data_IF_485812986592
#
_entry.id   IF_485812986592
#
_cell.length_a   1.000
_cell.length_b   1.000
_cell.length_c   1.000
_cell.angle_alpha   90.00
_cell.angle_beta   90.00
_cell.angle_gamma   90.00
#
_symmetry.space_group_name_H-M   'P 1'
#
loop_
_entity.id
_entity.type
_entity.pdbx_description
1 polymer ?
#
# COMPACT_ATOMS: atom_id res chain seq x y z
N UNK A 1 8.43 17.35 24.77
CA UNK A 1 8.63 16.76 26.30
C UNK A 1 7.65 16.85 27.18
N UNK A 2 7.52 18.38 27.28
CA UNK A 2 6.46 18.30 28.66
C UNK A 2 5.85 17.86 28.71
N UNK A 3 4.39 17.96 27.34
CA UNK A 3 3.69 16.63 27.84
C UNK A 3 3.62 15.24 28.16
N UNK A 4 4.42 14.64 27.26
CA UNK A 4 4.94 13.10 27.99
C UNK A 4 5.10 13.12 29.28
N UNK A 5 5.44 13.87 30.05
CA UNK A 5 5.41 14.04 31.54
C UNK A 5 4.36 14.16 32.19
N UNK A 6 3.52 15.00 31.75
CA UNK A 6 2.55 15.11 32.09
C UNK A 6 1.39 13.54 31.96
N UNK A 7 1.69 13.39 30.94
CA UNK A 7 0.98 12.22 30.68
C UNK A 7 1.33 10.91 31.45
N UNK A 8 2.57 10.39 31.92
CA UNK A 8 3.13 10.00 32.62
C UNK A 8 2.82 9.75 34.09
N UNK A 9 2.23 11.38 34.25
CA UNK A 9 1.96 11.69 35.79
C UNK A 9 0.80 11.10 36.05
N UNK A 10 -0.01 11.13 35.25
CA UNK A 10 -1.36 10.88 35.38
C UNK A 10 -2.00 9.64 35.46
N UNK A 11 -0.94 9.34 34.25
CA UNK A 11 -0.99 7.05 34.66
C UNK A 11 -0.94 6.93 36.02
N UNK A 12 0.58 7.50 36.64
CA UNK A 12 0.82 7.00 38.03
C UNK A 12 -0.10 7.04 38.83
N UNK A 13 -0.37 8.06 38.68
CA UNK A 13 -1.51 8.80 40.02
C UNK A 13 -3.06 7.81 39.61
N UNK A 14 -3.48 8.01 38.66
CA UNK A 14 -3.97 6.60 38.26
C UNK A 14 -3.82 5.07 38.85
N UNK A 15 -3.34 5.10 38.50
CA UNK A 15 -2.34 3.26 38.80
C UNK A 15 -2.29 3.47 40.18
N UNK A 16 -2.03 4.07 40.90
CA UNK A 16 -1.78 4.70 42.37
C UNK A 16 -3.72 4.70 43.28
N UNK A 17 -4.03 4.96 42.63
CA UNK A 17 -5.54 5.26 42.57
C UNK A 17 -6.73 4.10 42.86
N UNK A 18 -5.92 3.03 42.10
CA UNK A 18 -6.56 2.00 41.74
C UNK A 18 -6.36 0.78 42.65
N UNK A 19 -4.89 1.02 42.82
CA UNK A 19 -4.03 -0.07 43.97
C UNK A 19 -4.42 0.21 45.19
N UNK A 20 -4.22 1.45 45.97
CA UNK A 20 -4.17 1.95 46.96
C UNK A 20 -5.42 1.09 47.96
N UNK A 21 -6.84 1.49 47.53
CA UNK A 21 -7.50 0.56 48.16
C UNK A 21 -7.61 -0.60 48.49
N UNK A 22 -7.02 -1.66 47.54
CA UNK A 22 -6.74 -2.82 47.40
C UNK A 22 -5.52 -3.24 48.32
N UNK A 23 -4.49 -2.24 48.68
CA UNK A 23 -3.71 -2.89 49.44
C UNK A 23 -4.10 -2.44 50.74
N UNK A 24 -4.58 -1.55 51.16
CA UNK A 24 -5.17 -0.88 52.61
C UNK A 24 -6.17 -2.46 52.77
N UNK A 25 -6.77 -2.63 52.27
CA UNK A 25 -7.91 -4.05 52.85
C UNK A 25 -6.66 -5.02 53.00
N UNK A 26 -6.16 -5.70 52.18
CA UNK A 26 -4.85 -6.68 52.32
C UNK A 26 -4.42 -6.66 53.64
N UNK A 27 -4.08 -5.43 53.86
CA UNK A 27 -2.93 -5.66 55.01
C UNK A 27 -4.23 -5.38 56.44
N UNK A 28 -5.02 -5.61 56.55
CA UNK A 28 -6.36 -5.53 57.93
C UNK A 28 -7.04 -7.25 57.61
N UNK A 29 -6.45 -7.97 56.77
CA UNK A 29 -7.09 -9.47 56.38
C UNK A 29 -6.09 -10.67 57.38
N UNK A 30 -6.38 -11.39 58.25
CA UNK A 30 -5.95 -12.71 58.26
C UNK A 30 -5.18 -13.52 57.59
N UNK A 31 -4.30 -13.77 57.26
CA UNK A 31 -3.57 -15.21 56.12
C UNK A 31 -4.79 -15.96 56.01
N UNK A 32 -5.57 -16.19 56.15
CA UNK A 32 -6.44 -17.37 56.11
C UNK A 32 -7.70 -16.68 55.34
N UNK A 33 -8.24 -15.76 55.57
CA UNK A 33 -8.92 -14.70 54.74
C UNK A 33 -8.74 -14.84 53.20
N UNK A 34 -7.35 -14.03 53.91
CA UNK A 34 -6.97 -14.03 52.40
C UNK A 34 -6.62 -15.57 51.26
N UNK A 35 -6.05 -16.41 52.50
CA UNK A 35 -6.36 -17.61 51.06
C UNK A 35 -8.41 -18.23 50.84
N UNK A 36 -8.78 -17.69 51.76
CA UNK A 36 -10.19 -18.46 51.44
C UNK A 36 -10.89 -17.39 50.35
N UNK A 37 -10.11 -16.01 50.20
CA UNK A 37 -10.85 -15.31 49.33
C UNK A 37 -10.16 -15.34 47.91
N UNK A 38 -9.07 -15.46 47.77
CA UNK A 38 -8.44 -16.42 46.67
C UNK A 38 -8.70 -17.27 46.02
N UNK A 39 -9.42 -18.24 46.82
CA UNK A 39 -9.60 -19.48 46.50
C UNK A 39 -11.50 -19.32 45.58
N UNK A 40 -11.53 -18.39 46.06
CA UNK A 40 -13.23 -17.65 45.40
C UNK A 40 -12.93 -16.83 44.60
N UNK A 41 -12.09 -16.26 44.07
CA UNK A 41 -11.96 -15.13 43.45
C UNK A 41 -11.94 -15.78 42.04
N UNK A 42 -13.02 -15.34 41.29
CA UNK A 42 -12.81 -15.88 39.96
C UNK A 42 -11.42 -15.09 39.48
N UNK A 43 -11.18 -15.78 38.19
CA UNK A 43 -9.68 -15.47 37.69
C UNK A 43 -10.23 -13.93 36.88
N UNK A 44 -9.64 -13.06 37.15
CA UNK A 44 -8.98 -11.69 37.19
C UNK A 44 -8.88 -11.44 35.46
N UNK A 45 -8.40 -12.17 35.21
CA UNK A 45 -7.84 -12.37 34.02
C UNK A 45 -8.84 -13.34 32.62
N UNK A 46 -9.63 -13.71 33.14
CA UNK A 46 -10.68 -13.97 31.99
C UNK A 46 -11.76 -12.82 31.70
N UNK A 47 -11.80 -12.21 32.80
CA UNK A 47 -12.85 -10.47 32.78
C UNK A 47 -11.78 -9.77 32.20
N UNK A 48 -10.60 -9.40 32.36
CA UNK A 48 -9.93 -8.46 32.00
C UNK A 48 -9.92 -8.71 30.41
N UNK A 49 -10.00 -9.70 29.94
CA UNK A 49 -9.96 -10.29 29.05
C UNK A 49 -10.96 -10.30 27.89
N UNK A 50 -12.48 -10.20 28.66
CA UNK A 50 -13.91 -10.15 27.71
C UNK A 50 -13.64 -8.86 27.78
N UNK A 51 -13.28 -8.12 28.92
CA UNK A 51 -13.77 -6.47 28.64
C UNK A 51 -13.17 -5.76 28.25
N UNK A 52 -11.56 -6.10 28.21
CA UNK A 52 -10.58 -5.18 27.21
C UNK A 52 -9.84 -5.75 25.64
N UNK A 53 -9.77 -6.97 26.34
CA UNK A 53 -9.10 -7.56 24.86
C UNK A 53 -10.23 -7.65 23.36
N UNK A 54 -11.39 -8.80 24.08
CA UNK A 54 -12.45 -9.13 22.66
C UNK A 54 -12.93 -7.64 22.29
N UNK A 55 -13.37 -6.55 23.14
CA UNK A 55 -13.89 -5.49 21.87
C UNK A 55 -12.67 -4.85 21.51
N UNK A 56 -11.29 -4.97 21.73
CA UNK A 56 -10.59 -4.48 20.91
C UNK A 56 -10.02 -5.07 19.86
N UNK A 57 -10.17 -6.47 19.85
CA UNK A 57 -9.76 -7.21 18.48
C UNK A 57 -11.40 -7.36 17.75
N UNK A 58 -12.62 -7.03 18.07
CA UNK A 58 -13.72 -6.59 17.15
C UNK A 58 -13.43 -5.41 16.44
N UNK A 59 -13.02 -4.76 17.34
CA UNK A 59 -12.62 -2.99 16.40
C UNK A 59 -11.56 -3.09 15.25
N UNK A 60 -10.27 -3.58 15.67
CA UNK A 60 -9.70 -4.29 14.78
C UNK A 60 -9.85 -5.08 13.50
N UNK A 61 -11.13 -6.24 13.80
CA UNK A 61 -11.21 -6.89 12.68
C UNK A 61 -12.26 -6.48 11.92
N UNK A 62 -13.26 -5.41 12.23
CA UNK A 62 -13.94 -4.89 11.80
C UNK A 62 -14.36 -3.10 11.06
N UNK A 63 -13.30 -2.68 11.61
CA UNK A 63 -12.48 -1.30 11.00
C UNK A 63 -10.89 -1.41 10.20
N UNK A 64 -9.97 -1.91 11.34
CA UNK A 64 -8.76 -1.72 10.36
C UNK A 64 -8.20 -2.69 9.96
N UNK A 65 -8.89 -3.97 9.59
CA UNK A 65 -8.45 -5.27 8.53
C UNK A 65 -9.29 -4.75 7.12
N UNK A 66 -10.51 -4.11 6.71
CA UNK A 66 -10.62 -3.85 5.38
C UNK A 66 -9.98 -2.61 5.17
N UNK A 67 -9.60 -1.74 5.50
CA UNK A 67 -9.21 -0.54 5.30
C UNK A 67 -7.68 -1.00 4.86
N UNK A 68 -7.44 -1.52 5.67
CA UNK A 68 -5.84 -2.55 5.26
C UNK A 68 -5.68 -3.13 3.74
N UNK A 69 -6.52 -4.25 3.99
CA UNK A 69 -6.82 -4.74 2.81
C UNK A 69 -7.08 -3.99 1.49
N UNK A 70 -7.99 -2.92 1.65
CA UNK A 70 -8.16 -2.00 0.62
C UNK A 70 -6.93 -1.16 -0.03
N UNK A 71 -6.03 -0.87 0.77
CA UNK A 71 -5.04 -0.16 0.85
C UNK A 71 -4.10 -0.85 0.03
N UNK A 72 -3.76 -2.23 0.09
CA UNK A 72 -2.91 -3.34 -0.53
C UNK A 72 -3.62 -3.63 -1.85
N UNK A 73 -5.26 -3.34 -1.73
CA UNK A 73 -5.55 -3.75 -3.24
C UNK A 73 -4.73 -2.94 -4.07
N UNK A 74 -5.38 -1.39 -3.36
CA UNK A 74 -5.03 -0.30 -4.42
C UNK A 74 -3.49 -0.43 -4.39
N UNK A 75 -2.74 -0.48 -4.08
CA UNK A 75 -1.16 -0.46 -4.27
C UNK A 75 -0.40 -2.07 -5.14
N UNK A 76 -1.60 -2.97 -5.07
CA UNK A 76 -1.46 -4.22 -6.33
C UNK A 76 -1.44 -3.29 -7.68
N UNK A 77 -2.48 -2.79 -7.66
CA UNK A 77 -3.48 -2.35 -9.08
C UNK A 77 -2.75 -1.37 -9.48
N UNK A 78 -1.91 -0.65 -8.84
CA UNK A 78 -0.70 0.45 -9.08
C UNK A 78 0.60 0.17 -9.70
N UNK A 79 1.33 -1.16 -9.06
CA UNK A 79 1.92 -2.17 -8.98
C UNK A 79 1.73 -2.81 -10.65
N UNK A 80 0.91 -3.28 -10.65
CA UNK A 80 0.11 -3.75 -11.95
C UNK A 80 0.62 -3.29 -13.19
N UNK A 81 0.10 -1.59 -13.00
CA UNK A 81 -0.20 -0.78 -14.09
C UNK A 81 1.37 -0.20 -14.60
N UNK A 82 2.16 -0.21 -13.84
CA UNK A 82 3.76 -0.14 -13.29
C UNK A 82 4.32 -1.02 -14.41
N UNK A 83 4.44 -2.49 -14.38
CA UNK A 83 4.72 -3.56 -14.63
C UNK A 83 4.47 -3.44 -15.93
N UNK A 84 2.78 -3.16 -16.27
CA UNK A 84 2.47 -3.02 -17.75
C UNK A 84 3.00 -1.92 -18.64
N UNK A 85 3.22 -0.82 -17.72
CA UNK A 85 4.44 0.28 -18.69
C UNK A 85 5.92 -0.33 -19.10
N UNK A 86 6.13 -0.88 -17.97
CA UNK A 86 7.88 -1.79 -17.94
C UNK A 86 7.59 -2.76 -19.31
N UNK A 87 6.81 -3.59 -19.55
CA UNK A 87 6.47 -4.31 -20.50
C UNK A 87 6.69 -3.75 -21.58
N UNK A 88 5.66 -2.58 -21.94
CA UNK A 88 5.28 -1.94 -23.48
C UNK A 88 6.63 -1.18 -23.55
N UNK A 89 7.50 -0.72 -22.72
CA UNK A 89 9.04 -0.08 -22.99
C UNK A 89 9.73 -1.61 -23.68
N UNK A 90 9.75 -2.15 -23.06
CA UNK A 90 10.73 -3.42 -23.21
C UNK A 90 10.37 -4.10 -24.42
N UNK A 91 9.17 -3.41 -24.81
CA UNK A 91 8.20 -4.62 -26.55
C UNK A 91 9.14 -3.49 -27.21
N UNK A 92 8.49 -1.81 -27.47
CA UNK A 92 9.34 -1.35 -28.11
C UNK A 92 10.90 -1.42 -28.70
N UNK A 93 11.50 -1.51 -26.99
CA UNK A 93 13.01 -1.72 -27.40
C UNK A 93 13.23 -2.68 -28.15
N UNK A 94 12.80 -3.76 -27.96
CA UNK A 94 13.30 -5.15 -29.11
C UNK A 94 12.93 -4.65 -30.41
N UNK A 95 11.60 -4.19 -30.59
CA UNK A 95 10.51 -3.89 -32.15
C UNK A 95 12.24 -2.93 -32.29
N UNK A 96 12.77 -1.79 -32.13
CA UNK A 96 13.88 -0.87 -31.90
C UNK A 96 14.94 -2.24 -32.28
N UNK A 97 15.21 -2.29 -31.85
CA UNK A 97 16.54 -3.41 -31.95
C UNK A 97 16.19 -4.04 -32.96
N UNK A 98 15.25 -5.03 -33.12
CA UNK A 98 14.80 -5.65 -34.15
C UNK A 98 14.87 -4.87 -35.53
N UNK A 99 14.25 -3.68 -35.51
CA UNK A 99 14.06 -3.11 -36.55
C UNK A 99 15.76 -2.40 -37.06
N UNK A 100 16.72 -2.37 -36.55
CA UNK A 100 18.10 -1.72 -36.20
C UNK A 100 18.76 -2.91 -37.16
N UNK A 101 18.55 -4.21 -35.98
CA UNK A 101 18.80 -5.63 -37.13
C UNK A 101 18.41 -5.88 -38.11
N UNK A 102 17.46 -5.76 -38.70
CA UNK A 102 16.98 -5.81 -40.15
C UNK A 102 17.39 -4.85 -40.98
N UNK A 103 17.86 -3.77 -41.01
CA UNK A 103 18.21 -2.44 -41.71
C UNK A 103 19.35 -3.44 -43.29
N UNK A 104 19.93 -4.63 -43.23
CA UNK A 104 20.93 -4.73 -43.84
C UNK A 104 20.52 -5.45 -45.48
N UNK A 105 19.20 -5.64 -45.45
CA UNK A 105 18.48 -6.26 -46.70
C UNK A 105 17.61 -5.51 -47.37
N UNK A 106 17.05 -3.75 -47.21
CA UNK A 106 16.39 -3.18 -48.46
C UNK A 106 17.66 -2.27 -48.79
N UNK A 107 18.37 -2.77 -48.96
CA UNK A 107 19.58 -1.28 -50.07
C UNK A 107 18.75 -1.43 -51.56
N UNK A 108 17.44 -2.26 -51.93
CA UNK A 108 16.74 -1.65 -53.21
C UNK A 108 15.75 -0.70 -52.63
N UNK A 109 15.51 1.06 -53.17
CA UNK A 109 15.13 1.60 -53.01
C UNK A 109 13.61 0.60 -54.01
N UNK A 110 12.57 0.31 -52.98
CA UNK A 110 11.07 -0.07 -53.77
C UNK A 110 10.87 0.90 -54.62
N UNK A 111 10.35 0.52 -55.70
CA UNK A 111 9.83 1.49 -56.70
C UNK A 111 8.45 1.73 -56.55
N UNK A 112 8.09 1.65 -55.44
CA UNK A 112 6.73 2.14 -54.90
C UNK A 112 7.11 3.52 -53.97
N UNK A 113 8.10 3.28 -53.33
CA UNK A 113 8.46 5.03 -52.38
C UNK A 113 8.92 5.94 -53.55
N UNK A 114 9.91 5.30 -54.87
CA UNK A 114 10.19 6.65 -55.50
C UNK A 114 8.55 7.03 -56.32
N UNK A 115 8.03 6.09 -56.92
CA UNK A 115 6.63 6.47 -57.51
C UNK A 115 5.73 7.67 -56.58
N UNK A 116 5.33 7.20 -55.09
CA UNK A 116 5.06 8.08 -54.31
C UNK A 116 5.68 10.03 -54.35
N UNK A 117 7.05 9.38 -53.86
CA UNK A 117 7.81 10.87 -54.00
C UNK A 117 7.47 11.72 -55.50
N UNK A 118 7.49 10.96 -56.64
CA UNK A 118 7.44 11.44 -57.74
C UNK A 118 5.72 12.11 -58.10
N UNK A 119 5.25 11.75 -57.56
CA UNK A 119 3.48 12.02 -57.56
C UNK A 119 3.40 13.76 -56.86
N UNK A 120 4.34 13.03 -55.69
CA UNK A 120 3.99 14.70 -54.76
C UNK A 120 5.13 16.09 -55.27
N UNK A 121 6.27 15.60 -56.10
CA UNK A 121 6.75 16.60 -56.45
C UNK A 121 6.00 16.90 -58.18
N UNK A 122 5.64 16.30 -58.57
CA UNK A 122 4.93 16.76 -59.72
C UNK A 122 3.66 17.32 -59.98
N UNK A 123 3.07 17.97 -59.00
CA UNK A 123 2.01 18.56 -59.17
C UNK A 123 2.38 20.28 -58.86
N UNK A 124 3.96 20.67 -59.03
CA UNK A 124 3.84 22.19 -58.96
C UNK A 124 5.11 22.57 -59.70
N UNK A 125 5.16 22.02 -60.71
CA UNK A 125 6.55 21.61 -61.52
C UNK A 125 6.38 21.81 -63.38
N UNK A 126 5.05 21.89 -63.74
CA UNK A 126 4.68 22.66 -65.39
C UNK A 126 3.95 23.59 -65.93
N UNK A 127 4.42 24.69 -65.69
CA UNK A 127 3.94 25.50 -66.56
C UNK A 127 4.21 25.18 -68.08
N UNK A 128 2.69 25.32 -68.88
CA UNK A 128 3.01 25.03 -70.09
C UNK A 128 3.90 25.64 -71.03
N UNK A 129 4.99 25.01 -71.70
CA UNK A 129 5.51 25.15 -73.14
C UNK A 129 4.74 24.41 -73.77
N UNK A 130 3.63 24.89 -74.45
CA UNK A 130 3.19 24.29 -75.68
C UNK A 130 4.33 24.59 -77.05
N UNK A 131 4.39 23.65 -77.77
CA UNK A 131 4.88 23.75 -79.25
C UNK A 131 3.99 24.03 -79.96
N UNK A 132 4.79 25.20 -80.90
CA UNK A 132 4.05 25.54 -82.44
C UNK A 132 4.37 24.44 -83.14
#
# INVERSE_FOLDING_TARGET
MIFFLILLAISIVALVALLAPGFFRIKDLKKEEIQASLNSAKPFWLDFHNLFVIPIVRVYQENVRPTTYKEIEKMARRFRIITLRIECLLMRFTEYIRGKRTVACNGHKSHYWEQLNSCKNGANGKKDERPV
#
